data_IF_679367446906
#
_entry.id   IF_679367446906
#
_cell.length_a   1.000
_cell.length_b   1.000
_cell.length_c   1.000
_cell.angle_alpha   90.00
_cell.angle_beta   90.00
_cell.angle_gamma   90.00
#
_symmetry.space_group_name_H-M   'P 1'
#
loop_
_entity.id
_entity.type
_entity.pdbx_description
1 polymer ?
#
# COMPACT_ATOMS: atom_id res chain seq x y z
N UNK A 1 -13.92 -10.81 -9.77
CA UNK A 1 -14.03 -9.69 -9.19
C UNK A 1 -14.62 -8.59 -10.05
N UNK A 2 -13.82 -8.49 -11.71
CA UNK A 2 -14.07 -7.34 -12.37
C UNK A 2 -15.07 -7.86 -13.01
N UNK A 3 -15.15 -8.88 -13.52
CA UNK A 3 -16.59 -9.21 -14.59
C UNK A 3 -17.66 -9.66 -14.14
N UNK A 4 -17.94 -8.64 -12.62
CA UNK A 4 -19.21 -8.59 -12.28
C UNK A 4 -19.21 -7.05 -12.02
N UNK A 5 -18.85 -6.06 -12.22
CA UNK A 5 -18.76 -5.02 -12.46
C UNK A 5 -19.88 -4.35 -13.12
N UNK A 6 -20.54 -3.71 -12.97
CA UNK A 6 -21.32 -2.59 -14.07
C UNK A 6 -20.93 -1.46 -14.29
N UNK A 7 -19.88 -1.31 -15.49
CA UNK A 7 -19.93 -0.27 -15.45
C UNK A 7 -20.56 1.62 -16.31
N UNK A 8 -21.54 0.79 -16.35
CA UNK A 8 -22.71 1.89 -17.36
C UNK A 8 -23.33 2.64 -15.91
N UNK A 9 -23.20 2.30 -14.41
CA UNK A 9 -23.61 3.09 -13.42
C UNK A 9 -23.52 4.62 -13.55
N UNK A 10 -24.26 5.66 -13.81
CA UNK A 10 -23.34 6.92 -13.34
C UNK A 10 -24.58 7.78 -12.22
N UNK A 11 -24.53 8.90 -11.88
CA UNK A 11 -25.00 10.01 -10.94
C UNK A 11 -25.28 10.86 -11.58
N UNK A 12 -26.80 11.54 -11.88
CA UNK A 12 -26.93 12.90 -12.48
C UNK A 12 -26.24 14.24 -11.57
N UNK A 13 -26.21 14.59 -12.72
CA UNK A 13 -25.35 16.50 -11.58
C UNK A 13 -25.85 17.07 -10.48
N UNK A 14 -27.40 17.00 -10.74
CA UNK A 14 -27.93 17.07 -9.18
C UNK A 14 -27.81 16.32 -8.01
N UNK A 15 -28.35 15.16 -8.50
CA UNK A 15 -28.05 14.40 -7.26
C UNK A 15 -26.46 14.59 -6.47
N UNK A 16 -25.69 14.20 -7.45
CA UNK A 16 -24.19 14.49 -7.20
C UNK A 16 -24.04 15.79 -6.75
N UNK A 17 -24.71 17.01 -6.75
CA UNK A 17 -24.43 18.30 -5.95
C UNK A 17 -24.50 17.86 -4.29
N UNK A 18 -26.16 17.32 -4.27
CA UNK A 18 -26.49 17.39 -3.00
C UNK A 18 -26.00 15.93 -2.05
N UNK A 19 -25.70 14.77 -2.76
CA UNK A 19 -24.75 13.71 -2.16
C UNK A 19 -23.88 14.22 -2.04
N UNK A 20 -22.83 15.45 -2.42
CA UNK A 20 -21.55 15.67 -2.03
C UNK A 20 -21.13 16.47 -1.08
N UNK A 21 -22.49 17.65 -1.12
CA UNK A 21 -22.46 18.54 0.15
C UNK A 21 -22.77 17.67 1.64
N UNK A 22 -23.47 16.91 1.79
CA UNK A 22 -23.66 16.11 2.88
C UNK A 22 -22.23 15.20 3.14
N UNK A 23 -22.06 14.35 1.83
CA UNK A 23 -20.77 13.92 2.36
C UNK A 23 -19.25 14.43 2.69
N UNK A 24 -18.92 15.90 1.98
CA UNK A 24 -17.81 16.90 2.48
C UNK A 24 -17.67 17.36 3.82
N UNK A 25 -18.86 17.40 4.76
CA UNK A 25 -19.15 18.12 5.76
C UNK A 25 -18.61 16.45 6.59
N UNK A 26 -19.07 15.71 6.51
CA UNK A 26 -19.36 14.40 6.98
C UNK A 26 -17.49 14.10 7.01
N UNK A 27 -16.90 14.14 6.30
CA UNK A 27 -15.47 13.38 5.68
C UNK A 27 -14.72 14.36 6.60
N UNK A 28 -15.14 15.67 6.80
CA UNK A 28 -14.69 16.70 7.70
C UNK A 28 -14.26 16.27 8.71
N UNK A 29 -15.38 16.29 9.37
CA UNK A 29 -15.41 15.81 11.05
C UNK A 29 -14.79 14.33 10.90
N UNK A 30 -14.89 13.28 10.15
CA UNK A 30 -14.28 12.21 10.38
C UNK A 30 -13.17 12.36 10.30
N UNK A 31 -12.12 13.24 9.53
CA UNK A 31 -10.87 13.84 9.43
C UNK A 31 -10.26 14.38 11.03
N UNK A 32 -11.44 15.32 11.09
CA UNK A 32 -11.07 15.79 13.00
C UNK A 32 -11.25 14.42 14.23
N UNK A 33 -12.26 13.80 14.14
CA UNK A 33 -12.31 12.60 14.90
C UNK A 33 -10.74 11.77 14.44
N UNK A 34 -10.51 11.30 13.62
CA UNK A 34 -9.42 10.68 13.90
C UNK A 34 -7.87 11.05 14.20
N UNK A 35 -7.94 12.61 13.73
CA UNK A 35 -6.86 13.34 14.51
C UNK A 35 -6.84 13.48 15.66
N UNK A 36 -8.20 13.51 16.44
CA UNK A 36 -8.26 13.87 18.24
C UNK A 36 -8.09 11.95 18.66
N UNK A 37 -8.36 11.11 17.96
CA UNK A 37 -8.59 10.05 18.70
C UNK A 37 -6.77 9.33 18.01
N UNK A 38 -6.36 9.79 17.54
CA UNK A 38 -4.30 10.11 17.05
C UNK A 38 -4.06 8.75 15.98
N UNK A 39 -5.54 8.28 15.40
CA UNK A 39 -5.80 6.88 14.17
C UNK A 39 -5.42 7.40 12.91
N UNK A 40 -4.08 7.03 12.64
CA UNK A 40 -3.52 7.35 11.49
C UNK A 40 -4.05 6.17 9.98
N UNK A 41 -4.58 6.86 9.03
CA UNK A 41 -5.37 6.38 7.81
C UNK A 41 -4.20 6.79 6.89
N UNK A 42 -4.40 5.58 5.93
CA UNK A 42 -3.51 5.45 4.64
C UNK A 42 -4.86 4.88 3.39
N UNK A 43 -4.83 6.04 2.71
CA UNK A 43 -5.74 6.00 1.39
C UNK A 43 -5.25 5.27 0.28
N UNK A 44 -5.28 4.04 -0.29
CA UNK A 44 -4.70 3.92 -2.03
C UNK A 44 -5.52 3.75 -3.19
N UNK A 45 -5.35 4.96 -3.65
CA UNK A 45 -5.59 4.74 -4.79
C UNK A 45 -5.25 4.13 -6.24
N UNK A 46 -5.50 2.80 -6.43
CA UNK A 46 -5.20 1.91 -7.61
C UNK A 46 -6.30 2.05 -9.00
N UNK A 47 -5.41 1.19 -9.94
CA UNK A 47 -6.53 1.17 -10.92
C UNK A 47 -6.22 0.91 -12.14
N UNK A 48 -6.97 1.32 -13.52
CA UNK A 48 -6.12 1.29 -14.75
C UNK A 48 -5.95 3.14 -14.77
N UNK A 49 -4.78 2.96 -16.07
CA UNK A 49 -4.34 4.37 -16.97
C UNK A 49 -6.02 5.32 -17.59
N UNK A 50 -5.45 6.55 -16.89
CA UNK A 50 -6.57 7.42 -16.93
C UNK A 50 -8.08 6.95 -16.90
N UNK A 51 -8.24 6.23 -15.59
CA UNK A 51 -9.42 5.89 -14.55
C UNK A 51 -9.77 7.10 -13.59
N UNK A 52 -8.90 8.29 -13.83
CA UNK A 52 -9.06 9.55 -13.10
C UNK A 52 -9.06 9.78 -11.78
N UNK A 53 -7.58 8.72 -11.60
CA UNK A 53 -7.48 8.83 -10.02
C UNK A 53 -6.99 9.96 -9.42
N UNK A 54 -5.97 10.92 -10.08
CA UNK A 54 -5.66 12.19 -9.39
C UNK A 54 -7.42 13.27 -9.71
N UNK A 55 -8.20 12.87 -10.65
CA UNK A 55 -9.56 14.23 -10.39
C UNK A 55 -10.06 13.21 -8.81
N UNK A 56 -10.11 12.08 -8.47
CA UNK A 56 -11.04 12.06 -8.11
C UNK A 56 -10.26 11.80 -6.40
N UNK A 57 -8.71 12.22 -6.33
CA UNK A 57 -7.79 12.26 -4.95
C UNK A 57 -8.19 14.02 -5.13
N UNK A 58 -8.55 14.73 -6.37
CA UNK A 58 -8.34 15.96 -5.75
C UNK A 58 -9.89 16.19 -5.42
N UNK A 59 -10.70 15.83 -5.95
CA UNK A 59 -12.47 15.74 -5.05
C UNK A 59 -12.59 15.58 -3.32
N UNK A 60 -11.82 14.08 -3.28
CA UNK A 60 -11.61 13.83 -2.15
C UNK A 60 -10.91 14.98 -1.14
N UNK A 61 -9.84 15.24 -1.05
CA UNK A 61 -9.09 16.21 -0.85
C UNK A 61 -10.03 17.67 -0.25
N UNK A 62 -10.99 17.97 -1.19
CA UNK A 62 -11.06 19.59 -1.18
C UNK A 62 -11.75 19.97 0.24
N UNK A 63 -12.65 18.72 0.99
CA UNK A 63 -12.89 19.01 2.50
C UNK A 63 -12.18 18.98 3.72
N UNK A 64 -11.18 18.47 3.13
CA UNK A 64 -9.98 18.01 4.05
C UNK A 64 -8.90 19.42 4.75
N UNK A 65 -9.09 19.11 5.55
CA UNK A 65 -7.66 20.12 6.45
C UNK A 65 -6.45 20.15 5.61
N UNK A 66 -5.76 20.68 4.98
CA UNK A 66 -4.41 20.44 4.55
C UNK A 66 -3.57 19.85 5.36
N UNK A 67 -3.88 20.64 6.30
CA UNK A 67 -2.46 20.13 7.39
C UNK A 67 -2.61 18.57 8.10
N UNK A 68 -3.78 18.43 8.01
CA UNK A 68 -3.81 16.63 8.48
C UNK A 68 -3.29 15.47 7.31
N UNK A 69 -3.51 15.42 6.08
CA UNK A 69 -3.05 15.07 4.85
C UNK A 69 -2.01 15.39 4.35
N UNK A 70 -1.51 14.32 3.56
CA UNK A 70 -0.38 14.17 2.66
C UNK A 70 -0.52 13.56 1.46
N UNK A 71 0.03 13.58 -0.20
CA UNK A 71 -0.28 12.51 -1.14
C UNK A 71 1.03 12.88 -2.09
N UNK A 72 0.98 11.68 -2.02
CA UNK A 72 1.88 10.77 -2.23
C UNK A 72 1.95 10.22 -3.95
N UNK A 73 2.45 11.08 -4.93
CA UNK A 73 2.13 10.51 -5.76
C UNK A 73 3.33 9.24 -6.28
N UNK A 74 3.47 7.85 -6.71
CA UNK A 74 4.38 6.90 -7.06
C UNK A 74 5.27 7.74 -8.26
N UNK A 75 6.44 7.60 -8.53
CA UNK A 75 7.11 8.16 -9.20
C UNK A 75 7.76 7.07 -9.83
N UNK A 76 8.73 6.58 -10.95
CA UNK A 76 9.65 6.22 -11.73
C UNK A 76 10.79 5.82 -10.08
N UNK A 77 11.05 5.05 -10.28
CA UNK A 77 11.82 4.65 -8.77
C UNK A 77 13.68 5.36 -9.19
N UNK A 78 13.94 6.27 -8.00
CA UNK A 78 15.52 6.96 -8.01
C UNK A 78 16.89 5.55 -8.04
N UNK A 79 17.93 5.94 -7.99
CA UNK A 79 18.62 5.11 -7.93
C UNK A 79 18.46 4.81 -6.51
N UNK A 80 18.96 5.57 -5.62
CA UNK A 80 18.53 4.93 -4.29
C UNK A 80 17.43 4.23 -3.67
N UNK A 81 16.57 4.79 -4.55
CA UNK A 81 15.17 3.18 -4.10
C UNK A 81 15.72 1.95 -4.71
N UNK A 82 16.34 1.83 -5.99
CA UNK A 82 16.88 0.51 -6.61
C UNK A 82 17.41 0.04 -5.25
N UNK A 83 18.35 0.27 -5.02
CA UNK A 83 19.23 -0.13 -3.65
C UNK A 83 18.78 -1.15 -2.62
N UNK A 84 17.36 -0.48 -2.01
CA UNK A 84 16.35 -0.91 -0.77
C UNK A 84 15.39 -1.69 -1.56
N UNK A 85 15.03 -2.70 -0.17
CA UNK A 85 13.80 -3.39 -0.60
C UNK A 85 12.32 -2.77 -1.08
N UNK A 86 11.85 -2.90 -2.04
CA UNK A 86 10.52 -2.02 -3.08
C UNK A 86 9.66 -1.55 -2.01
N UNK A 87 9.19 -2.16 -1.02
CA UNK A 87 8.42 -1.51 0.13
C UNK A 87 9.02 -0.33 1.02
N UNK A 88 10.54 -0.02 1.06
CA UNK A 88 11.03 1.14 1.81
C UNK A 88 10.40 2.62 1.56
N UNK A 89 10.11 2.76 0.27
CA UNK A 89 10.06 4.13 -0.25
C UNK A 89 8.20 3.91 0.09
N UNK A 90 7.65 3.56 0.46
CA UNK A 90 6.11 3.20 1.22
C UNK A 90 6.30 3.15 3.03
N UNK A 91 7.46 2.87 3.31
CA UNK A 91 7.26 2.52 5.03
C UNK A 91 7.79 4.38 4.98
N UNK A 92 8.94 4.59 4.59
CA UNK A 92 9.08 6.56 4.41
C UNK A 92 8.35 7.33 4.64
N UNK A 93 6.69 7.11 4.11
CA UNK A 93 5.59 7.55 3.70
C UNK A 93 4.32 7.76 4.34
N UNK A 94 4.52 6.30 5.62
CA UNK A 94 3.29 6.33 6.74
C UNK A 94 3.08 7.37 7.53
N UNK A 95 1.75 7.64 7.38
CA UNK A 95 1.35 8.38 8.29
C UNK A 95 1.22 8.96 9.61
N UNK A 96 2.26 9.53 10.46
CA UNK A 96 1.96 9.81 11.44
C UNK A 96 0.14 9.69 12.33
N UNK A 97 0.45 9.42 13.61
CA UNK A 97 -0.59 9.68 14.44
C UNK A 97 -1.77 10.50 13.89
N UNK A 98 -3.42 10.07 13.77
CA UNK A 98 -4.59 11.26 13.72
C UNK A 98 -4.30 12.04 12.52
N UNK A 99 -3.00 11.48 11.08
CA UNK A 99 -2.91 12.21 9.91
C UNK A 99 -3.10 10.89 8.58
N UNK A 100 -3.60 11.40 7.74
CA UNK A 100 -3.38 10.28 6.68
C UNK A 100 -2.73 10.94 5.30
N UNK A 101 -2.65 9.68 4.87
CA UNK A 101 -1.67 9.38 3.87
C UNK A 101 -2.22 9.25 2.25
N UNK A 102 -2.10 9.84 1.34
CA UNK A 102 -2.87 9.34 0.13
C UNK A 102 -1.78 8.98 -0.89
N UNK A 103 -1.95 7.51 -1.44
CA UNK A 103 -1.35 7.21 -2.16
C UNK A 103 -1.67 7.59 -3.75
N UNK A 104 -1.62 7.98 -4.84
CA UNK A 104 -1.92 7.52 -5.94
C UNK A 104 -0.28 7.09 -6.83
N UNK A 105 -1.55 5.58 -7.20
CA UNK A 105 -0.33 4.53 -7.23
C UNK A 105 0.02 4.27 -6.27
N UNK A 106 0.54 2.70 -5.84
CA UNK A 106 1.12 2.45 -4.41
C UNK A 106 2.12 1.17 -5.07
N UNK A 107 2.50 -0.02 -3.51
CA UNK A 107 3.00 -0.63 -3.88
C UNK A 107 2.48 -1.91 -4.77
N UNK A 108 1.07 -2.46 -5.09
CA UNK A 108 0.39 -3.18 -5.93
C UNK A 108 1.32 -2.63 -7.64
N UNK A 109 1.99 -1.40 -7.75
CA UNK A 109 2.37 -1.71 -8.93
C UNK A 109 3.49 -2.74 -9.37
N UNK A 110 4.16 -3.10 -8.31
CA UNK A 110 5.27 -4.34 -8.47
C UNK A 110 4.40 -5.01 -8.94
N UNK A 111 3.35 -5.72 -8.68
CA UNK A 111 2.67 -7.43 -9.11
C UNK A 111 2.09 -6.66 -9.93
N UNK A 112 1.66 -5.72 -10.59
CA UNK A 112 1.02 -5.90 -11.81
C UNK A 112 1.67 -4.60 -12.70
N UNK A 113 1.77 -3.19 -12.61
CA UNK A 113 2.64 -2.67 -13.88
C UNK A 113 4.30 -3.01 -14.24
N UNK A 114 5.17 -3.20 -12.94
CA UNK A 114 6.57 -3.75 -12.94
C UNK A 114 6.27 -5.22 -13.97
N UNK A 115 5.46 -5.84 -13.00
CA UNK A 115 5.14 -7.37 -14.22
C UNK A 115 4.95 -7.75 -15.36
N UNK A 116 3.73 -6.65 -15.78
CA UNK A 116 3.69 -6.45 -17.28
C UNK A 116 4.66 -6.02 -18.09
N UNK A 117 5.35 -4.61 -17.50
CA UNK A 117 6.97 -4.63 -18.17
C UNK A 117 7.48 -5.38 -17.90
N UNK A 118 7.67 -6.50 -17.27
CA UNK A 118 8.56 -7.92 -17.66
C UNK A 118 10.11 -7.06 -16.35
N UNK A 119 9.61 -6.02 -15.76
CA UNK A 119 10.27 -5.69 -14.23
C UNK A 119 10.39 -6.19 -13.53
N UNK A 120 9.31 -6.89 -12.66
CA UNK A 120 9.28 -8.36 -11.91
C UNK A 120 9.14 -8.92 -12.34
N UNK A 121 10.43 -10.41 -12.40
CA UNK A 121 10.32 -11.49 -12.28
C UNK A 121 9.39 -12.29 -11.80
N UNK A 122 9.28 -13.64 -13.05
CA UNK A 122 8.08 -14.45 -12.09
C UNK A 122 8.11 -15.60 -10.79
N UNK A 123 9.75 -15.43 -10.87
CA UNK A 123 10.25 -16.41 -9.34
C UNK A 123 10.17 -15.18 -8.45
N UNK A 124 9.79 -13.80 -8.47
CA UNK A 124 9.98 -12.72 -7.53
C UNK A 124 8.31 -12.65 -6.70
N UNK A 125 7.89 -12.85 -8.10
CA UNK A 125 5.87 -12.36 -7.99
C UNK A 125 5.13 -12.99 -6.13
N UNK A 126 5.68 -14.19 -6.50
CA UNK A 126 4.96 -14.51 -4.84
C UNK A 126 5.56 -14.42 -3.37
N UNK A 127 6.99 -14.01 -3.43
CA UNK A 127 7.71 -12.94 -2.80
C UNK A 127 7.01 -11.67 -2.26
N UNK A 128 6.81 -10.86 -3.63
CA UNK A 128 6.25 -9.64 -3.37
C UNK A 128 4.76 -9.53 -3.05
N UNK A 129 4.37 -10.32 -3.31
CA UNK A 129 2.67 -10.44 -2.34
C UNK A 129 2.60 -10.91 -1.03
N UNK A 130 3.62 -11.98 -0.80
CA UNK A 130 3.59 -11.88 0.54
C UNK A 130 4.37 -10.70 1.32
N UNK A 131 5.20 -9.95 0.47
CA UNK A 131 6.15 -8.58 1.52
C UNK A 131 4.88 -7.36 1.71
N UNK A 132 3.88 -7.37 0.55
CA UNK A 132 2.58 -6.78 0.60
C UNK A 132 1.72 -7.14 2.03
N UNK A 133 1.48 -8.36 1.56
CA UNK A 133 0.55 -8.75 2.74
C UNK A 133 0.77 -8.68 4.06
N UNK A 134 2.13 -8.76 3.71
CA UNK A 134 2.66 -8.75 5.50
C UNK A 134 3.06 -7.20 5.92
N UNK A 135 3.04 -6.07 4.98
CA UNK A 135 3.41 -4.95 4.91
C UNK A 135 2.11 -4.23 5.59
N UNK A 136 1.21 -4.59 4.74
CA UNK A 136 -0.13 -4.08 5.34
C UNK A 136 -1.03 -4.84 6.75
N UNK A 137 -0.53 -5.73 6.73
CA UNK A 137 -0.93 -6.16 7.92
C UNK A 137 -0.40 -5.88 9.39
N UNK A 138 0.86 -5.22 9.50
CA UNK A 138 2.11 -4.50 10.28
C UNK A 138 1.13 -3.14 10.07
N UNK A 139 1.10 -2.09 9.08
CA UNK A 139 0.05 -1.04 9.34
C UNK A 139 -1.51 -1.26 9.91
N UNK A 140 -2.07 -2.58 9.79
CA UNK A 140 -3.16 -2.29 10.06
C UNK A 140 -3.14 -2.61 11.98
N UNK A 141 -2.44 -4.16 12.09
CA UNK A 141 -1.61 -4.14 13.32
C UNK A 141 -1.04 -3.30 14.45
N UNK A 142 -0.93 -2.28 13.43
CA UNK A 142 0.04 -0.47 14.37
C UNK A 142 -1.43 -0.12 14.88
N UNK A 143 -2.23 -0.22 14.00
CA UNK A 143 -3.80 0.71 14.31
C UNK A 143 -4.32 1.71 13.31
N UNK A 144 -3.67 1.45 12.11
CA UNK A 144 -3.75 2.35 11.05
C UNK A 144 -5.16 1.69 10.01
N UNK A 145 -5.80 2.81 9.78
CA UNK A 145 -7.51 2.63 8.41
C UNK A 145 -6.40 2.53 7.55
N UNK A 146 -6.89 1.06 6.63
CA UNK A 146 -6.34 1.42 5.53
C UNK A 146 -7.65 1.13 4.52
N UNK A 147 -7.59 1.89 3.27
CA UNK A 147 -8.84 1.79 2.62
C UNK A 147 -8.02 1.52 1.25
N UNK A 148 -8.55 0.76 0.33
CA UNK A 148 -8.30 0.53 -0.83
C UNK A 148 -9.30 0.61 -1.49
N UNK A 149 -8.71 1.52 -2.75
CA UNK A 149 -10.01 2.21 -3.76
C UNK A 149 -9.46 1.76 -5.08
N UNK A 150 -10.12 0.89 -6.22
CA UNK A 150 -9.46 0.61 -7.28
C UNK A 150 -10.02 0.92 -8.47
N UNK A 151 -9.85 2.19 -9.16
CA UNK A 151 -11.08 2.39 -10.24
C UNK A 151 -10.47 1.85 -11.66
N UNK A 152 -11.78 1.14 -12.03
CA UNK A 152 -11.86 0.50 -13.12
C UNK A 152 -12.54 1.34 -13.93
N UNK A 153 -12.66 1.08 -15.40
CA UNK A 153 -12.60 1.44 -16.59
C UNK A 153 -12.39 0.63 -17.99
N UNK A 154 -13.23 0.36 -18.47
CA UNK A 154 -13.19 -0.50 -20.29
C UNK A 154 -12.16 0.15 -21.50
N UNK A 155 -11.67 -1.00 -21.59
CA UNK A 155 -10.39 -1.12 -22.61
C UNK A 155 -10.87 0.36 -23.38
N UNK A 156 -12.10 0.13 -24.09
CA UNK A 156 -12.93 1.21 -24.97
C UNK A 156 -12.58 2.85 -24.42
N UNK A 157 -13.34 3.04 -23.17
CA UNK A 157 -13.06 4.21 -22.50
C UNK A 157 -12.06 4.60 -21.70
N UNK A 158 -11.04 4.02 -21.75
CA UNK A 158 -9.76 3.96 -21.13
C UNK A 158 -8.93 4.49 -23.14
N UNK A 159 -8.95 3.82 -24.01
CA UNK A 159 -8.48 4.60 -25.01
C UNK A 159 -9.40 5.62 -25.55
N UNK A 160 -10.44 6.14 -25.52
CA UNK A 160 -11.19 6.93 -26.05
C UNK A 160 -10.45 8.20 -24.84
N UNK A 161 -10.46 8.05 -23.67
CA UNK A 161 -9.61 9.04 -22.56
C UNK A 161 -7.92 9.32 -22.80
N UNK A 162 -7.57 8.23 -23.48
CA UNK A 162 -6.34 8.63 -23.93
C UNK A 162 -5.90 9.79 -25.40
N UNK A 163 -6.90 9.40 -26.17
CA UNK A 163 -6.86 10.20 -27.20
C UNK A 163 -7.08 11.31 -26.87
N UNK A 164 -8.19 11.82 -25.98
CA UNK A 164 -8.50 13.18 -25.82
C UNK A 164 -7.67 13.57 -25.12
N UNK A 165 -6.79 12.83 -24.09
CA UNK A 165 -5.37 13.58 -23.85
C UNK A 165 -4.55 13.84 -24.18
N UNK A 166 -4.51 13.09 -25.57
CA UNK A 166 -3.10 13.88 -26.56
C UNK A 166 -3.54 14.59 -27.17
N UNK A 167 -5.12 15.03 -27.41
CA UNK A 167 -5.44 16.33 -28.40
C UNK A 167 -5.05 17.72 -27.66
N UNK A 168 -4.38 17.27 -26.49
CA UNK A 168 -4.18 18.68 -25.82
C UNK A 168 -2.75 18.71 -25.68
N UNK A 169 -2.01 19.57 -25.63
CA UNK A 169 -0.12 19.80 -25.78
C UNK A 169 0.16 20.09 -24.01
N UNK A 170 -0.99 20.73 -23.14
CA UNK A 170 -0.87 20.20 -21.62
C UNK A 170 -1.28 19.13 -21.00
N UNK A 171 -1.96 18.07 -21.72
CA UNK A 171 -2.14 16.86 -20.95
C UNK A 171 -1.80 15.37 -21.88
N UNK A 172 -1.19 16.02 -23.14
CA UNK A 172 -0.57 14.91 -24.19
C UNK A 172 0.61 13.93 -23.52
N UNK A 173 1.20 14.28 -22.50
CA UNK A 173 2.61 14.07 -21.69
C UNK A 173 2.46 13.23 -20.57
N UNK A 174 0.58 12.95 -20.22
CA UNK A 174 0.06 11.92 -19.05
C UNK A 174 -0.35 10.51 -20.15
N UNK A 175 -0.22 10.52 -21.16
CA UNK A 175 0.08 9.15 -21.96
C UNK A 175 1.26 8.63 -22.37
N UNK A 176 1.98 7.55 -22.08
CA UNK A 176 3.13 6.98 -22.54
C UNK A 176 2.61 6.08 -23.52
N UNK A 177 3.68 5.77 -23.99
CA UNK A 177 4.02 4.60 -25.05
C UNK A 177 3.78 2.93 -24.10
N UNK A 178 3.88 2.62 -22.79
CA UNK A 178 3.35 1.70 -22.07
C UNK A 178 2.77 1.60 -21.44
N UNK A 179 1.80 2.74 -21.78
CA UNK A 179 -0.01 3.26 -21.39
C UNK A 179 -1.02 2.31 -22.37
N UNK A 180 -0.25 3.01 -23.92
CA UNK A 180 -0.88 2.65 -25.09
C UNK A 180 -0.05 1.09 -25.13
N UNK A 181 0.33 0.46 -24.72
CA UNK A 181 0.95 -1.01 -25.23
C UNK A 181 0.01 -1.45 -23.91
N UNK A 182 0.00 -1.13 -22.81
CA UNK A 182 -0.97 -1.72 -21.87
C UNK A 182 -2.76 -1.96 -21.99
N UNK A 183 -3.01 -1.22 -22.97
CA UNK A 183 -3.90 -0.46 -23.66
C UNK A 183 -4.86 -1.74 -24.69
N UNK A 184 -3.41 -2.11 -25.39
CA UNK A 184 -3.41 -2.87 -26.67
C UNK A 184 -3.69 -4.59 -26.20
N UNK A 185 -2.80 -4.94 -24.94
CA UNK A 185 -3.02 -5.92 -24.05
C UNK A 185 -3.54 -5.89 -22.82
N UNK A 186 -4.78 -5.29 -22.89
CA UNK A 186 -5.61 -4.92 -22.11
C UNK A 186 -6.34 -6.40 -21.17
N UNK A 187 -6.52 -7.47 -21.98
CA UNK A 187 -7.16 -8.53 -21.03
C UNK A 187 -5.91 -9.15 -20.37
N UNK A 188 -4.41 -9.02 -20.86
CA UNK A 188 -3.50 -9.71 -19.87
C UNK A 188 -3.20 -8.85 -18.74
N UNK A 189 -3.46 -7.58 -18.74
CA UNK A 189 -3.31 -6.64 -17.81
C UNK A 189 -4.68 -6.62 -16.90
N UNK A 190 -5.55 -6.89 -17.50
CA UNK A 190 -7.05 -7.34 -16.57
C UNK A 190 -6.97 -8.23 -15.41
N UNK A 191 -6.04 -9.80 -16.36
CA UNK A 191 -5.84 -10.84 -15.36
C UNK A 191 -5.10 -10.51 -14.30
N UNK A 192 -3.83 -9.80 -14.80
CA UNK A 192 -2.84 -9.28 -13.61
C UNK A 192 -3.59 -8.67 -12.40
N UNK A 193 -4.11 -7.56 -12.64
CA UNK A 193 -5.19 -6.81 -11.88
C UNK A 193 -6.21 -7.49 -10.96
N UNK A 194 -6.99 -8.91 -12.00
CA UNK A 194 -7.89 -9.57 -11.16
C UNK A 194 -7.15 -10.56 -10.10
N UNK A 195 -6.05 -10.93 -10.04
CA UNK A 195 -4.89 -11.87 -9.67
C UNK A 195 -4.13 -10.53 -8.36
N UNK A 196 -4.36 -9.44 -8.69
CA UNK A 196 -3.83 -8.57 -7.36
C UNK A 196 -4.81 -8.81 -6.70
N UNK A 197 -6.31 -8.02 -6.91
CA UNK A 197 -7.01 -8.05 -5.68
C UNK A 197 -8.05 -9.14 -5.58
N UNK A 198 -7.37 -10.79 -5.83
CA UNK A 198 -8.18 -11.52 -5.29
C UNK A 198 -6.92 -11.80 -4.14
N UNK A 199 -5.47 -11.90 -4.51
CA UNK A 199 -4.96 -12.25 -3.71
C UNK A 199 -4.40 -11.42 -2.42
N UNK A 200 -4.74 -10.12 -2.55
CA UNK A 200 -4.59 -8.80 -1.56
C UNK A 200 -5.93 -8.13 -0.78
N UNK A 201 -7.06 -9.17 -1.19
CA UNK A 201 -8.59 -9.11 -0.63
C UNK A 201 -8.36 -9.30 0.95
N UNK A 202 -8.05 -8.69 2.00
CA UNK A 202 -7.89 -8.97 3.41
C UNK A 202 -9.17 -8.69 4.12
N UNK A 203 -9.74 -8.66 5.04
CA UNK A 203 -10.60 -8.55 6.11
C UNK A 203 -10.67 -6.97 6.83
N UNK A 204 -9.17 -7.28 7.01
CA UNK A 204 -9.04 -5.69 7.56
C UNK A 204 -8.28 -5.24 6.74
N UNK A 205 -8.26 -4.86 5.30
CA UNK A 205 -8.19 -4.07 4.15
C UNK A 205 -8.84 -4.48 3.04
N UNK A 206 -9.98 -4.55 2.74
CA UNK A 206 -11.00 -4.92 1.79
C UNK A 206 -10.91 -3.91 0.42
N UNK A 207 -10.53 -4.82 -0.81
CA UNK A 207 -10.43 -3.35 -1.64
C UNK A 207 -11.95 -2.78 -2.25
N UNK A 208 -12.19 -2.27 -2.26
CA UNK A 208 -13.30 -1.41 -2.78
C UNK A 208 -13.49 -0.99 -4.55
N UNK A 209 -14.14 -2.25 -5.27
CA UNK A 209 -13.87 -1.67 -6.54
C UNK A 209 -14.81 -0.20 -7.16
N UNK A 210 -14.09 0.69 -7.64
CA UNK A 210 -15.07 2.16 -8.12
C UNK A 210 -14.93 1.84 -9.68
N UNK A 211 -16.40 2.03 -9.99
CA UNK A 211 -16.44 2.39 -11.53
C UNK A 211 -16.53 3.40 -11.74
N UNK A 212 -15.43 3.53 -12.32
CA UNK A 212 -14.62 5.37 -13.24
C UNK A 212 -15.45 5.76 -14.37
N UNK A 213 -16.07 4.83 -15.25
CA UNK A 213 -16.65 5.64 -15.69
C UNK A 213 -17.15 6.86 -16.31
N UNK A 214 -18.36 6.93 -15.04
CA UNK A 214 -19.22 8.17 -14.59
C UNK A 214 -17.95 8.73 -13.70
N UNK A 215 -17.60 10.06 -13.32
CA UNK A 215 -16.86 10.52 -12.91
C UNK A 215 -17.67 11.16 -11.67
N UNK A 216 -19.09 10.75 -11.63
CA UNK A 216 -19.61 11.43 -10.62
C UNK A 216 -20.13 10.65 -10.04
N UNK A 217 -20.17 9.50 -10.37
CA UNK A 217 -20.60 8.47 -9.47
C UNK A 217 -19.45 7.37 -9.20
N UNK A 218 -18.21 7.66 -9.79
CA UNK A 218 -17.07 7.36 -8.78
C UNK A 218 -16.95 8.36 -7.67
N UNK A 219 -16.37 9.51 -8.12
CA UNK A 219 -16.53 10.41 -6.69
C UNK A 219 -17.70 10.13 -5.71
N UNK A 220 -19.18 9.92 -5.64
CA UNK A 220 -19.81 9.28 -5.03
C UNK A 220 -19.24 7.92 -4.46
N UNK A 221 -19.05 7.14 -4.41
CA UNK A 221 -18.81 5.78 -4.14
C UNK A 221 -17.25 6.03 -3.38
N UNK A 222 -16.55 6.65 -4.07
CA UNK A 222 -15.55 7.36 -3.20
C UNK A 222 -15.33 7.34 -1.95
N UNK A 223 -16.35 8.27 -1.86
CA UNK A 223 -16.54 9.06 -0.62
C UNK A 223 -17.42 9.05 0.05
N UNK A 224 -18.49 7.88 0.49
CA UNK A 224 -19.19 6.73 0.52
C UNK A 224 -18.21 6.24 1.32
N UNK A 225 -17.68 5.37 0.65
CA UNK A 225 -16.59 4.00 0.74
C UNK A 225 -15.86 4.62 2.04
N UNK A 226 -15.36 5.87 1.73
CA UNK A 226 -14.01 6.58 2.70
C UNK A 226 -14.65 6.95 4.11
N UNK A 227 -15.91 7.83 4.24
CA UNK A 227 -16.93 8.05 5.31
C UNK A 227 -17.20 6.65 6.01
N UNK A 228 -17.47 5.82 5.06
CA UNK A 228 -18.44 4.71 6.04
C UNK A 228 -17.25 3.68 6.56
N UNK A 229 -15.95 4.18 6.05
CA UNK A 229 -15.36 3.13 6.85
C UNK A 229 -14.32 4.04 7.38
N UNK A 230 -14.47 4.84 7.70
CA UNK A 230 -13.74 5.84 9.20
C UNK A 230 -14.73 5.72 9.75
N UNK A 231 -15.74 6.22 9.85
CA UNK A 231 -17.11 5.76 10.96
C UNK A 231 -17.15 4.79 11.39
N UNK A 232 -17.27 3.94 10.69
CA UNK A 232 -17.22 2.36 11.30
C UNK A 232 -15.82 2.12 11.83
N UNK A 233 -14.86 2.22 11.69
CA UNK A 233 -13.75 1.92 12.70
C UNK A 233 -13.53 3.04 13.52
N UNK A 234 -14.05 4.60 14.07
CA UNK A 234 -14.00 5.16 15.07
C UNK A 234 -14.72 4.36 16.10
N UNK A 235 -15.95 4.28 15.35
CA UNK A 235 -17.09 3.69 16.44
C UNK A 235 -17.13 2.12 16.78
N UNK A 236 -16.39 1.26 16.22
CA UNK A 236 -15.68 0.09 16.41
C UNK A 236 -14.31 0.17 18.12
N UNK A 237 -13.76 1.41 17.80
CA UNK A 237 -12.80 1.32 19.19
C UNK A 237 -13.52 1.94 20.04
N UNK A 238 -14.32 3.27 19.72
CA UNK A 238 -15.27 4.00 20.94
C UNK A 238 -16.02 2.45 21.72
N UNK A 239 -16.47 1.55 21.21
CA UNK A 239 -17.30 0.85 21.56
C UNK A 239 -16.61 -0.40 22.71
N UNK A 240 -14.96 -0.68 21.90
CA UNK A 240 -14.12 -1.09 22.50
C UNK A 240 -13.05 -0.82 23.44
N UNK A 241 -13.08 0.45 24.02
CA UNK A 241 -13.02 1.21 25.25
C UNK A 241 -13.68 1.11 26.16
N UNK A 242 -15.21 1.49 25.76
CA UNK A 242 -16.22 1.38 26.59
C UNK A 242 -16.51 0.31 27.07
N UNK A 243 -16.68 -0.53 26.79
CA UNK A 243 -16.42 -2.19 26.81
C UNK A 243 -15.77 -2.91 28.07
N UNK A 244 -14.58 -2.16 27.85
CA UNK A 244 -13.32 -2.69 28.67
C UNK A 244 -12.70 -3.95 27.73
N UNK A 245 -12.23 -3.53 26.60
CA UNK A 245 -11.81 -4.76 25.88
C UNK A 245 -10.75 -5.91 27.06
N UNK A 246 -11.35 -6.44 27.78
CA UNK A 246 -10.60 -7.46 28.26
C UNK A 246 -10.56 -8.37 26.93
N UNK A 247 -9.04 -8.31 26.22
CA UNK A 247 -8.67 -9.27 25.13
C UNK A 247 -8.02 -10.50 26.49
N UNK A 248 -8.74 -11.55 26.39
CA UNK A 248 -7.97 -12.66 27.28
C UNK A 248 -6.56 -13.08 27.33
N UNK A 249 -6.29 -13.28 28.38
CA UNK A 249 -4.70 -12.73 27.94
C UNK A 249 -4.12 -14.66 27.36
N UNK A 250 -3.55 -13.89 26.15
CA UNK A 250 -3.01 -15.45 25.70
C UNK A 250 -2.47 -15.92 26.57
N UNK A 251 -2.39 -17.20 26.43
CA UNK A 251 -2.37 -18.16 27.38
C UNK A 251 -1.24 -19.00 26.38
N UNK A 252 0.09 -18.16 26.55
CA UNK A 252 0.94 -19.39 25.87
C UNK A 252 1.32 -20.52 26.35
N UNK A 253 1.52 -21.78 25.64
CA UNK A 253 1.68 -22.66 26.38
C UNK A 253 3.00 -22.69 27.10
N UNK A 254 2.57 -22.73 28.63
CA UNK A 254 4.20 -23.50 29.32
C UNK A 254 5.28 -23.95 28.55
N UNK A 255 4.52 -25.26 27.67
CA UNK A 255 5.75 -25.97 27.66
C UNK A 255 6.99 -25.16 26.43
N UNK A 256 5.93 -23.86 25.38
CA UNK A 256 6.85 -23.16 24.44
C UNK A 256 8.34 -22.83 25.29
N UNK A 257 8.18 -22.31 26.74
CA UNK A 257 9.52 -21.67 27.25
C UNK A 257 10.62 -22.69 27.98
N UNK A 258 10.01 -23.99 27.90
CA UNK A 258 11.12 -24.84 28.95
C UNK A 258 12.31 -25.29 28.26
N UNK A 259 12.27 -25.38 26.69
CA UNK A 259 13.51 -25.54 26.06
C UNK A 259 13.77 -24.48 24.67
N UNK A 260 13.75 -23.20 25.81
CA UNK A 260 14.38 -22.31 24.81
C UNK A 260 15.64 -22.30 23.74
N UNK A 261 15.67 -21.64 23.00
CA UNK A 261 17.42 -22.01 22.43
C UNK A 261 18.45 -21.48 23.35
N UNK A 262 18.02 -20.26 24.43
CA UNK A 262 18.82 -20.25 25.71
C UNK A 262 19.35 -20.99 26.03
N UNK A 263 18.42 -21.79 26.70
CA UNK A 263 18.35 -23.06 27.66
C UNK A 263 19.66 -24.02 27.64
N UNK A 264 19.58 -24.27 25.97
CA UNK A 264 21.47 -24.78 25.43
C UNK A 264 22.38 -24.15 25.23
N UNK A 265 22.53 -22.74 25.88
CA UNK A 265 23.75 -22.58 25.29
C UNK A 265 24.64 -22.27 26.62
N UNK A 266 25.76 -22.85 26.41
CA UNK A 266 26.79 -22.90 27.15
C UNK A 266 27.64 -22.11 27.39
N UNK A 267 27.18 -21.17 28.47
CA UNK A 267 28.33 -19.99 29.03
C UNK A 267 29.23 -20.11 29.87
N UNK A 268 29.90 -21.15 29.52
CA UNK A 268 30.90 -21.44 30.50
C UNK A 268 32.40 -21.43 29.30
N UNK A 269 32.17 -21.60 27.83
CA UNK A 269 32.98 -21.52 26.98
C UNK A 269 33.65 -20.45 26.88
N UNK A 270 35.27 -20.44 27.01
CA UNK A 270 35.90 -19.47 27.38
C UNK A 270 37.31 -19.91 25.95
N UNK A 271 37.94 -19.13 25.89
CA UNK A 271 39.09 -18.68 24.86
C UNK A 271 40.13 -18.50 25.58
N UNK A 272 41.55 -18.95 25.27
CA UNK A 272 42.85 -18.61 25.49
C UNK A 272 43.09 -17.41 24.93
N UNK A 273 43.88 -16.48 25.34
CA UNK A 273 44.04 -15.12 24.90
C UNK A 273 45.03 -15.47 23.68
N UNK A 274 45.74 -16.36 23.08
CA UNK A 274 46.37 -16.89 22.09
C UNK A 274 45.05 -17.66 21.34
N UNK A 275 44.47 -18.25 22.16
CA UNK A 275 43.42 -19.31 21.11
C UNK A 275 42.50 -17.66 20.25
N UNK A 276 42.18 -16.96 21.11
CA UNK A 276 41.85 -15.79 20.60
C UNK A 276 41.91 -15.03 19.61
N UNK A 277 43.21 -14.93 19.47
CA UNK A 277 44.15 -14.07 18.83
C UNK A 277 44.16 -14.75 17.18
N UNK A 278 44.63 -16.23 17.56
CA UNK A 278 44.93 -17.04 16.05
C UNK A 278 43.84 -16.94 15.38
N UNK A 279 42.14 -17.14 16.40
CA UNK A 279 40.82 -17.03 15.46
C UNK A 279 40.72 -15.75 14.76
N UNK A 280 41.05 -14.94 15.66
CA UNK A 280 40.68 -13.60 15.55
C UNK A 280 40.99 -13.08 14.14
N UNK A 281 42.45 -13.60 14.19
CA UNK A 281 43.30 -13.01 12.90
C UNK A 281 42.64 -13.76 11.34
N UNK A 282 42.38 -14.98 11.70
CA UNK A 282 41.20 -15.74 10.68
C UNK A 282 40.48 -15.37 10.37
N UNK A 283 39.47 -14.99 11.21
CA UNK A 283 38.21 -14.51 11.00
C UNK A 283 37.98 -13.06 10.48
N UNK A 284 38.90 -12.35 10.85
CA UNK A 284 39.63 -10.92 9.94
C UNK A 284 38.96 -11.02 9.00
N UNK A 285 40.41 -11.63 8.40
CA UNK A 285 40.88 -11.97 6.65
C UNK A 285 39.98 -12.50 5.76
N UNK A 286 39.18 -13.71 6.47
CA UNK A 286 38.21 -14.42 5.97
C UNK A 286 36.95 -13.25 5.89
N UNK A 287 36.45 -12.28 6.78
CA UNK A 287 35.27 -11.06 6.76
C UNK A 287 35.80 -10.40 5.61
N UNK A 288 37.11 -10.17 5.84
CA UNK A 288 37.66 -8.61 4.34
C UNK A 288 37.45 -9.32 3.23
N UNK A 289 38.07 -10.71 2.75
CA UNK A 289 37.51 -10.91 1.38
C UNK A 289 36.11 -11.17 1.30
N UNK A 290 35.44 -11.86 2.32
CA UNK A 290 33.35 -11.48 2.19
C UNK A 290 33.19 -10.28 2.32
N UNK A 291 33.54 -9.37 2.63
CA UNK A 291 33.19 -7.93 2.94
C UNK A 291 33.42 -7.53 1.21
N UNK A 292 34.24 -7.61 0.64
CA UNK A 292 34.84 -7.57 -0.57
C UNK A 292 33.73 -7.59 -1.91
N UNK A 293 33.42 -9.36 -1.60
CA UNK A 293 32.51 -9.61 -2.28
C UNK A 293 30.93 -9.29 -2.50
N UNK A 294 30.77 -9.00 -0.96
CA UNK A 294 29.47 -8.39 -0.92
C UNK A 294 29.27 -6.94 -1.32
N UNK A 295 30.25 -6.39 -1.38
CA UNK A 295 30.21 -4.96 -1.98
C UNK A 295 30.23 -5.07 -3.67
N UNK A 296 31.12 -6.42 -4.15
CA UNK A 296 31.22 -6.68 -5.24
C UNK A 296 29.89 -6.83 -5.97
N UNK A 297 29.10 -7.79 -5.36
CA UNK A 297 27.77 -8.31 -5.80
C UNK A 297 26.53 -7.18 -5.43
N UNK A 298 26.92 -6.34 -4.89
CA UNK A 298 25.80 -5.73 -4.20
C UNK A 298 25.14 -5.77 -3.10
N UNK A 299 25.52 -7.37 -2.21
CA UNK A 299 24.34 -7.89 -1.63
C UNK A 299 24.29 -7.19 0.10
N UNK A 300 22.95 -6.43 0.27
CA UNK A 300 22.83 -6.05 2.01
C UNK A 300 23.02 -6.88 2.60
N UNK A 301 23.93 -6.73 3.27
CA UNK A 301 24.01 -7.45 5.18
C UNK A 301 23.40 -6.51 6.00
N UNK A 302 22.25 -7.48 6.79
CA UNK A 302 22.20 -6.59 8.50
C UNK A 302 22.63 -7.25 9.52
N UNK A 303 23.29 -6.81 10.32
CA UNK A 303 23.59 -7.82 11.83
C UNK A 303 22.77 -7.29 13.02
N UNK A 304 21.98 -7.66 13.48
CA UNK A 304 21.51 -7.59 14.91
C UNK A 304 22.31 -7.76 16.21
N UNK A 305 22.66 -6.93 17.21
CA UNK A 305 22.88 -7.49 18.22
C UNK A 305 22.39 -7.03 19.47
N UNK A 306 21.84 -8.39 20.18
CA UNK A 306 20.57 -8.22 21.26
C UNK A 306 21.38 -8.43 22.68
#
# INVERSE_FOLDING_TARGET
>A
MLEKVDLNKSVDKENYKKLREEMDVKLGELQRACKEEKIPVVIVFDGFGAGGKGTQINRLIQPLDPRGFDVYASRETGEEERMRPFLWRYWTKTPEDGRMMIFDKSWYDKVTVDRFDKETKRQELNGAFRDILSFEKQLADSGMILIKLFLYISRDEQKKRFKRLEESKETAWRVTEADWKRNKDYDTFLEMNEEMLQRTDTGYAPWTIVEATDKNYAAVKILSTVTDRLEYELNRRRMEREEGAVHPPVKLPDERFKNGVLSGVDLTKTLTREEYKERLDKLQKKLEVLHGELYRLRIPVVIGFE
#
